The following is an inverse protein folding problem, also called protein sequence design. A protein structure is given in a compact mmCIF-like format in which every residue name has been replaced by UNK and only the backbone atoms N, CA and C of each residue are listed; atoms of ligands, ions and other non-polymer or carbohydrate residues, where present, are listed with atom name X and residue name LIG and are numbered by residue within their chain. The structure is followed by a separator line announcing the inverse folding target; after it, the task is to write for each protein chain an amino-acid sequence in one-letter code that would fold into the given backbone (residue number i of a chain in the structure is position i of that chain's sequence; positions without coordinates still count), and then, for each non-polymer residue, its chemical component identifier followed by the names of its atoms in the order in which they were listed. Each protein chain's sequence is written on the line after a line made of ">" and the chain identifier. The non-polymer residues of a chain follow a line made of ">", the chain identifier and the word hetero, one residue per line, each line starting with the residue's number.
data_IF_721463955924
#
_entry.id   IF_721463955924
#
_cell.length_a   1.000
_cell.length_b   1.000
_cell.length_c   1.000
_cell.angle_alpha   90.00
_cell.angle_beta   90.00
_cell.angle_gamma   90.00
#
_symmetry.space_group_name_H-M   'P 1'
#
loop_
_entity.id
_entity.type
_entity.pdbx_description
1 polymer ?
#
# COMPACT_ATOMS: atom_id res chain seq x y z
N UNK A 1 -14.08 -34.60 30.97
CA UNK A 1 -14.86 -33.07 30.84
C UNK A 1 -14.36 -31.96 30.00
N UNK A 2 -13.58 -31.92 29.61
CA UNK A 2 -13.34 -30.87 28.75
C UNK A 2 -13.47 -28.97 28.91
N UNK A 3 -12.85 -28.89 30.27
CA UNK A 3 -13.16 -27.86 30.54
C UNK A 3 -12.98 -26.98 28.87
N UNK A 4 -13.99 -25.93 28.87
CA UNK A 4 -13.37 -25.39 27.65
C UNK A 4 -13.05 -23.72 28.38
N UNK A 5 -12.23 -23.24 28.27
CA UNK A 5 -11.91 -21.95 28.89
C UNK A 5 -12.18 -20.47 27.94
N UNK A 6 -13.55 -19.72 28.26
CA UNK A 6 -14.11 -18.57 27.91
C UNK A 6 -13.08 -17.04 28.17
N UNK A 7 -12.67 -16.37 27.49
CA UNK A 7 -12.19 -15.46 27.38
C UNK A 7 -12.86 -14.39 26.55
N UNK A 8 -12.19 -12.91 26.69
CA UNK A 8 -13.46 -11.91 26.16
C UNK A 8 -11.89 -11.04 26.11
N UNK A 9 -11.92 -10.58 24.64
CA UNK A 9 -10.57 -9.60 24.51
C UNK A 9 -11.40 -8.55 23.22
N UNK A 10 -10.76 -7.26 22.83
CA UNK A 10 -11.00 -6.73 21.98
C UNK A 10 -9.56 -7.05 20.87
N UNK A 11 -10.66 -6.94 19.50
CA UNK A 11 -9.86 -7.17 18.28
C UNK A 11 -8.47 -7.10 18.20
N UNK A 12 -8.02 -5.78 18.77
CA UNK A 12 -6.37 -5.09 18.85
C UNK A 12 -5.88 -6.10 19.96
N UNK A 13 -6.65 -6.56 21.43
CA UNK A 13 -6.05 -8.24 22.27
C UNK A 13 -5.93 -8.92 21.46
N UNK A 14 -6.90 -9.48 20.72
CA UNK A 14 -6.85 -10.84 19.63
C UNK A 14 -5.56 -10.74 18.74
N UNK A 15 -5.04 -9.59 18.29
CA UNK A 15 -4.29 -9.46 17.20
C UNK A 15 -2.68 -9.47 18.13
N UNK A 16 -2.75 -8.72 19.35
CA UNK A 16 -1.95 -9.28 19.94
C UNK A 16 -1.17 -10.33 20.62
N UNK A 17 -2.10 -11.39 21.04
CA UNK A 17 -1.96 -12.37 21.55
C UNK A 17 -1.52 -13.27 20.55
N UNK A 18 -1.94 -13.33 19.53
CA UNK A 18 -1.68 -14.35 18.24
C UNK A 18 -0.25 -13.78 17.78
N UNK A 19 0.13 -13.27 18.02
CA UNK A 19 1.55 -12.36 17.87
C UNK A 19 2.59 -13.09 18.72
N UNK A 20 2.01 -12.93 20.46
CA UNK A 20 2.78 -13.63 21.16
C UNK A 20 2.45 -14.94 21.14
N UNK A 21 1.57 -15.88 20.88
CA UNK A 21 1.83 -17.07 21.02
C UNK A 21 2.70 -17.49 19.81
N UNK A 22 2.85 -17.27 18.82
CA UNK A 22 3.44 -17.29 17.27
C UNK A 22 4.58 -17.85 18.39
N UNK A 23 5.18 -16.16 18.66
CA UNK A 23 7.10 -15.62 19.19
C UNK A 23 7.22 -17.03 20.33
N UNK A 24 6.17 -17.36 21.44
CA UNK A 24 6.77 -18.10 22.16
C UNK A 24 6.64 -19.94 22.06
N UNK A 25 5.80 -19.93 20.45
CA UNK A 25 5.95 -21.71 19.81
C UNK A 25 6.86 -21.41 19.02
N UNK A 26 7.29 -19.95 18.45
CA UNK A 26 9.08 -20.17 17.85
C UNK A 26 10.13 -20.08 18.63
N UNK A 27 10.10 -19.81 19.80
CA UNK A 27 10.85 -19.83 21.13
C UNK A 27 10.83 -21.72 21.26
N UNK A 28 9.51 -22.35 22.04
CA UNK A 28 9.90 -23.63 22.21
C UNK A 28 10.09 -24.30 21.25
N UNK A 29 10.28 -24.25 19.66
CA UNK A 29 10.63 -24.95 18.82
C UNK A 29 12.30 -25.03 18.53
N UNK A 30 12.89 -23.50 18.87
CA UNK A 30 14.32 -23.27 18.63
C UNK A 30 14.80 -23.52 19.44
N UNK A 31 15.01 -24.13 20.98
CA UNK A 31 15.25 -23.56 22.15
C UNK A 31 15.46 -25.32 22.60
N UNK A 32 14.38 -26.20 21.94
CA UNK A 32 14.10 -27.47 22.54
C UNK A 32 14.52 -28.40 21.40
N UNK A 33 14.93 -29.96 21.46
CA UNK A 33 14.92 -30.53 20.55
C UNK A 33 13.85 -31.65 20.46
N UNK A 34 13.52 -32.04 19.91
CA UNK A 34 12.20 -33.10 19.91
C UNK A 34 12.31 -34.34 19.45
N UNK A 35 13.76 -34.73 19.75
CA UNK A 35 14.42 -36.02 19.26
C UNK A 35 15.52 -36.13 20.67
N UNK A 36 15.84 -37.88 20.78
CA UNK A 36 16.96 -38.16 21.63
C UNK A 36 17.87 -38.78 20.92
N UNK A 37 19.30 -38.03 21.26
CA UNK A 37 20.49 -38.88 20.59
C UNK A 37 20.67 -40.15 21.30
N UNK A 38 20.42 -41.65 20.91
CA UNK A 38 21.01 -42.20 21.91
C UNK A 38 22.38 -42.97 21.21
N UNK A 39 22.46 -43.84 22.00
CA UNK A 39 24.17 -44.69 21.64
C UNK A 39 23.24 -46.21 20.70
N UNK A 40 23.75 -46.46 19.48
CA UNK A 40 23.04 -47.58 18.96
C UNK A 40 22.73 -48.70 19.55
N UNK A 41 24.13 -48.77 20.45
CA UNK A 41 24.53 -50.36 21.09
C UNK A 41 23.34 -50.21 22.67
N UNK A 42 23.47 -48.80 23.09
CA UNK A 42 22.60 -48.82 24.75
C UNK A 42 21.62 -47.75 24.00
N UNK A 43 20.15 -48.29 23.82
CA UNK A 43 18.94 -47.28 23.73
C UNK A 43 18.59 -46.41 25.14
N UNK A 44 19.85 -47.34 26.23
CA UNK A 44 19.04 -46.07 27.72
C UNK A 44 20.38 -45.47 28.25
N UNK A 45 20.89 -45.02 27.01
CA UNK A 45 22.31 -44.47 27.21
C UNK A 45 22.26 -43.08 25.94
N UNK A 46 21.60 -41.88 26.81
CA UNK A 46 21.26 -40.58 26.07
C UNK A 46 23.25 -39.79 25.95
N UNK A 47 23.26 -39.18 24.91
CA UNK A 47 24.55 -38.32 24.71
C UNK A 47 24.34 -37.17 25.47
N UNK A 48 24.23 -36.55 26.58
CA UNK A 48 24.30 -35.72 27.25
C UNK A 48 24.06 -35.77 28.65
N UNK A 49 24.38 -35.17 29.79
CA UNK A 49 24.10 -35.59 31.30
C UNK A 49 22.83 -35.90 31.81
N UNK A 50 21.60 -35.37 31.19
CA UNK A 50 20.27 -36.20 31.56
C UNK A 50 20.38 -37.39 31.22
N UNK A 51 19.47 -38.13 31.93
CA UNK A 51 18.82 -39.72 31.81
C UNK A 51 17.62 -39.64 30.47
N UNK A 52 17.92 -40.52 29.48
CA UNK A 52 16.62 -40.99 28.92
C UNK A 52 14.91 -40.58 29.06
N UNK A 53 15.06 -41.21 30.27
CA UNK A 53 13.52 -40.43 31.11
C UNK A 53 13.47 -39.09 31.28
N UNK A 54 14.42 -38.91 31.75
CA UNK A 54 14.29 -37.18 31.83
C UNK A 54 14.18 -36.07 30.65
N UNK A 55 14.64 -36.84 29.36
CA UNK A 55 14.80 -36.34 28.78
C UNK A 55 13.36 -36.28 27.66
N UNK A 56 12.47 -37.46 27.81
CA UNK A 56 11.48 -37.55 27.09
C UNK A 56 10.60 -37.62 28.04
N UNK A 57 10.47 -36.91 29.24
CA UNK A 57 9.95 -36.32 30.13
C UNK A 57 9.43 -34.77 29.28
N UNK A 58 10.45 -34.02 29.13
CA UNK A 58 10.90 -33.02 28.87
C UNK A 58 10.65 -32.69 27.66
N UNK A 59 10.96 -33.38 26.49
CA UNK A 59 9.94 -33.65 25.21
C UNK A 59 8.52 -33.54 25.13
N UNK A 60 8.16 -34.12 25.86
CA UNK A 60 6.54 -34.43 26.14
C UNK A 60 5.98 -33.65 26.90
N UNK A 61 7.05 -32.40 27.57
CA UNK A 61 6.25 -31.86 28.26
C UNK A 61 6.15 -30.29 27.19
N UNK A 62 7.43 -30.02 26.32
CA UNK A 62 7.24 -28.78 25.40
C UNK A 62 6.44 -29.28 24.09
N UNK A 63 6.32 -30.53 24.09
CA UNK A 63 5.45 -30.70 23.09
C UNK A 63 3.61 -30.40 23.49
N UNK A 64 3.53 -30.68 24.57
CA UNK A 64 1.99 -30.47 25.32
C UNK A 64 1.98 -29.05 25.33
N UNK A 65 2.46 -28.30 26.02
CA UNK A 65 2.59 -26.80 25.62
C UNK A 65 2.56 -26.27 24.22
N UNK A 66 3.47 -26.70 23.57
CA UNK A 66 3.02 -26.29 22.40
C UNK A 66 2.14 -26.72 21.28
N UNK A 67 1.33 -27.64 21.62
CA UNK A 67 -0.06 -27.90 21.38
C UNK A 67 -1.40 -26.97 21.90
N UNK A 68 -0.76 -26.96 23.32
CA UNK A 68 -1.80 -26.07 23.94
C UNK A 68 -1.77 -24.77 23.12
N UNK A 69 -1.08 -24.23 22.98
CA UNK A 69 -0.37 -23.16 21.84
C UNK A 69 -0.81 -22.61 21.01
N UNK A 70 -1.01 -24.04 19.75
CA UNK A 70 -1.74 -24.21 18.88
C UNK A 70 -2.96 -24.29 18.73
N UNK A 71 -3.97 -24.65 19.57
CA UNK A 71 -5.09 -25.08 19.52
C UNK A 71 -5.52 -23.02 20.34
N UNK A 72 -4.68 -22.56 21.53
CA UNK A 72 -5.11 -21.53 21.75
C UNK A 72 -4.87 -20.51 20.71
N UNK A 73 -4.02 -20.45 19.48
CA UNK A 73 -3.65 -19.79 18.67
C UNK A 73 -4.79 -20.02 16.94
N UNK A 74 -5.49 -20.68 17.09
CA UNK A 74 -6.41 -21.12 16.40
C UNK A 74 -7.51 -20.42 16.62
N UNK A 75 -8.47 -20.45 18.01
CA UNK A 75 -8.91 -20.11 18.97
C UNK A 75 -9.13 -18.85 18.45
N UNK A 76 -8.29 -17.79 19.16
CA UNK A 76 -7.87 -16.64 18.84
C UNK A 76 -7.98 -16.28 17.15
N UNK A 77 -7.52 -16.61 16.14
CA UNK A 77 -7.21 -16.29 14.81
C UNK A 77 -8.80 -16.53 14.25
N UNK A 78 -9.49 -17.79 14.33
CA UNK A 78 -11.11 -17.52 14.32
C UNK A 78 -12.04 -16.29 15.35
N UNK A 79 -11.74 -16.38 15.86
CA UNK A 79 -12.66 -15.16 16.52
C UNK A 79 -12.06 -13.76 15.80
N UNK A 80 -11.24 -13.81 15.52
CA UNK A 80 -10.31 -12.60 15.17
C UNK A 80 -11.43 -12.05 13.47
N UNK A 81 -11.14 -13.36 12.72
CA UNK A 81 -12.00 -13.53 11.15
C UNK A 81 -13.43 -13.19 11.43
N UNK A 82 -13.94 -14.23 12.57
CA UNK A 82 -15.73 -14.07 12.78
C UNK A 82 -16.08 -12.05 12.96
N UNK A 83 -15.39 -11.53 14.42
CA UNK A 83 -15.62 -10.43 14.19
C UNK A 83 -15.41 -9.33 12.89
N UNK A 84 -14.20 -9.70 12.21
CA UNK A 84 -13.98 -8.80 11.10
C UNK A 84 -15.00 -9.21 10.12
N UNK A 85 -15.80 -9.90 10.06
CA UNK A 85 -16.59 -10.40 9.23
C UNK A 85 -18.01 -9.56 10.01
N UNK A 86 -18.21 -9.34 11.26
CA UNK A 86 -19.94 -8.97 11.54
C UNK A 86 -19.57 -8.26 12.16
N UNK A 87 -18.28 -7.14 12.61
CA UNK A 87 -18.34 -5.75 12.88
C UNK A 87 -18.20 -4.73 11.69
N UNK A 88 -19.21 -3.94 11.51
CA UNK A 88 -19.27 -2.92 10.47
C UNK A 88 -18.26 -1.58 11.09
N UNK A 89 -18.05 -0.67 9.98
CA UNK A 89 -17.76 0.77 10.08
C UNK A 89 -17.95 1.37 9.04
N UNK A 90 -18.07 2.56 9.36
CA UNK A 90 -18.63 3.77 8.55
C UNK A 90 -16.74 4.07 7.69
N UNK A 91 -17.18 3.93 6.37
CA UNK A 91 -16.22 4.71 5.48
C UNK A 91 -16.79 5.25 4.11
N UNK A 92 -16.18 6.54 3.57
CA UNK A 92 -16.58 7.12 2.29
C UNK A 92 -16.57 6.29 1.43
N UNK A 93 -17.07 6.44 0.69
CA UNK A 93 -17.35 5.96 -0.90
C UNK A 93 -16.35 6.33 -1.92
N UNK A 94 -15.47 5.80 -2.54
CA UNK A 94 -14.56 5.80 -3.46
C UNK A 94 -15.04 6.40 -4.63
N UNK A 95 -15.16 7.39 -5.51
CA UNK A 95 -15.09 7.82 -6.09
C UNK A 95 -14.85 8.09 -7.16
N UNK A 96 -15.26 7.46 -8.85
CA UNK A 96 -14.10 7.37 -9.67
C UNK A 96 -13.90 8.30 -10.43
N UNK A 97 -12.79 8.78 -11.43
CA UNK A 97 -12.41 9.59 -11.88
C UNK A 97 -13.21 10.74 -12.16
N UNK A 98 -14.36 10.22 -13.19
CA UNK A 98 -15.21 10.80 -14.20
C UNK A 98 -16.53 11.72 -13.06
N UNK A 99 -16.48 11.26 -11.42
CA UNK A 99 -16.82 11.52 -10.58
C UNK A 99 -16.80 12.65 -9.60
N UNK A 100 -14.83 12.63 -9.33
CA UNK A 100 -14.13 13.42 -9.07
C UNK A 100 -14.13 14.73 -10.12
N UNK A 101 -14.50 14.36 -11.25
CA UNK A 101 -14.21 15.71 -12.22
C UNK A 101 -15.44 16.25 -12.07
N UNK A 102 -16.49 15.66 -11.59
CA UNK A 102 -18.26 16.39 -12.15
C UNK A 102 -18.31 16.76 -10.95
N UNK A 103 -17.05 16.98 -9.67
CA UNK A 103 -17.36 17.82 -8.39
C UNK A 103 -17.95 16.87 -7.36
N UNK A 104 -18.22 15.61 -7.45
CA UNK A 104 -19.13 14.90 -6.70
C UNK A 104 -18.61 14.79 -5.15
N UNK A 105 -19.40 14.91 -4.25
CA UNK A 105 -19.38 14.52 -3.12
C UNK A 105 -19.41 13.35 -2.68
N UNK A 106 -17.97 12.63 -2.04
CA UNK A 106 -18.24 11.33 -1.36
C UNK A 106 -19.16 10.98 -0.31
N UNK A 107 -20.07 10.17 -0.30
CA UNK A 107 -21.28 10.27 1.04
C UNK A 107 -20.21 8.51 1.53
N UNK A 108 -21.10 8.31 2.65
CA UNK A 108 -20.49 7.18 3.67
C UNK A 108 -21.07 6.39 3.24
N UNK A 109 -20.73 4.55 3.95
CA UNK A 109 -21.14 3.85 3.39
C UNK A 109 -20.76 3.03 4.66
N UNK A 110 -22.07 2.13 5.25
CA UNK A 110 -21.07 0.52 6.46
C UNK A 110 -20.51 -0.55 5.81
N UNK A 111 -19.54 -0.60 5.70
CA UNK A 111 -18.59 -1.81 5.45
C UNK A 111 -17.87 -2.62 6.26
N UNK A 112 -18.15 -3.98 6.40
CA UNK A 112 -17.34 -4.58 7.09
C UNK A 112 -15.83 -4.54 7.37
N UNK A 113 -15.34 -5.19 8.85
CA UNK A 113 -13.59 -4.79 8.46
C UNK A 113 -12.77 -5.66 7.64
N UNK A 114 -13.80 -6.53 6.96
CA UNK A 114 -13.20 -7.86 6.41
C UNK A 114 -13.11 -6.72 5.07
N UNK A 115 -13.90 -6.50 4.56
CA UNK A 115 -13.91 -5.81 3.37
C UNK A 115 -13.25 -4.37 3.23
N UNK A 116 -13.69 -3.88 4.16
CA UNK A 116 -12.30 -2.94 4.57
C UNK A 116 -11.15 -2.84 4.38
N UNK A 117 -10.42 -3.60 4.85
CA UNK A 117 -9.29 -4.25 4.52
C UNK A 117 -8.78 -4.89 3.11
N UNK A 118 -9.40 -5.50 2.62
CA UNK A 118 -9.54 -5.50 0.99
C UNK A 118 -9.53 -4.74 0.24
N UNK A 119 -10.62 -3.31 0.64
CA UNK A 119 -10.70 -2.16 -0.18
C UNK A 119 -9.17 -1.19 -0.13
N UNK A 120 -9.34 -1.21 1.25
CA UNK A 120 -7.80 -0.78 1.47
C UNK A 120 -6.37 -1.24 0.45
N UNK A 121 -6.05 -2.35 0.42
CA UNK A 121 -5.30 -2.71 -0.67
C UNK A 121 -5.83 -2.71 -1.72
N UNK A 122 -6.81 -2.70 -2.49
CA UNK A 122 -7.33 -2.46 -3.78
C UNK A 122 -7.19 -1.08 -4.26
N UNK A 123 -7.37 -0.23 -3.55
CA UNK A 123 -7.44 1.41 -3.53
C UNK A 123 -5.50 1.79 -3.80
N UNK A 124 -4.78 1.03 -2.70
CA UNK A 124 -3.52 1.40 -3.27
C UNK A 124 -2.50 0.99 -3.93
N UNK A 125 -3.51 -0.30 -5.02
CA UNK A 125 -3.25 -0.65 -5.79
C UNK A 125 -3.31 0.50 -7.28
N UNK A 126 -4.54 1.17 -7.42
CA UNK A 126 -5.32 1.90 -7.35
C UNK A 126 -4.17 3.14 -7.80
N UNK A 127 -4.13 4.18 -6.72
CA UNK A 127 -3.03 4.86 -6.19
C UNK A 127 -2.08 4.73 -7.24
N UNK A 128 -1.43 3.65 -6.98
CA UNK A 128 0.05 3.44 -7.84
C UNK A 128 -0.46 3.37 -9.39
N UNK A 129 -1.31 3.09 -10.15
CA UNK A 129 -1.22 3.19 -11.64
C UNK A 129 -1.96 4.20 -11.77
N UNK A 130 -2.54 5.51 -11.06
CA UNK A 130 -2.84 6.85 -11.46
C UNK A 130 -1.26 7.63 -11.42
N UNK A 131 -0.94 7.71 -10.16
CA UNK A 131 0.74 7.71 -10.14
C UNK A 131 1.25 7.58 -11.94
N UNK A 132 0.88 6.43 -12.04
CA UNK A 132 1.41 6.34 -13.13
C UNK A 132 1.08 7.32 -14.77
N UNK A 133 0.05 7.28 -14.28
CA UNK A 133 -0.73 8.24 -15.35
C UNK A 133 0.32 9.93 -15.44
N UNK A 134 0.37 10.12 -14.24
CA UNK A 134 1.11 11.52 -13.61
C UNK A 134 2.12 11.45 -14.23
N UNK A 135 3.04 10.53 -14.08
CA UNK A 135 4.24 10.46 -14.24
C UNK A 135 4.38 10.90 -16.29
N UNK A 136 3.29 9.70 -16.52
CA UNK A 136 3.76 10.06 -18.14
C UNK A 136 3.54 11.02 -18.71
N UNK A 137 2.18 11.92 -17.84
CA UNK A 137 2.38 13.46 -18.22
C UNK A 137 3.62 13.99 -17.76
N UNK A 138 3.82 14.04 -17.01
CA UNK A 138 5.63 14.59 -16.22
C UNK A 138 6.78 14.54 -17.82
N UNK A 139 6.59 13.24 -18.43
CA UNK A 139 7.47 12.86 -19.25
C UNK A 139 7.15 13.73 -20.24
N UNK A 140 5.93 13.96 -20.91
CA UNK A 140 6.11 14.92 -22.21
C UNK A 140 5.45 16.48 -21.92
N UNK A 141 5.13 17.15 -20.81
CA UNK A 141 5.88 18.02 -20.03
C UNK A 141 7.17 18.29 -20.10
N UNK A 142 8.30 17.26 -19.84
CA UNK A 142 9.91 17.57 -20.53
C UNK A 142 10.49 17.35 -21.69
N UNK A 143 9.46 16.80 -22.48
CA UNK A 143 9.49 16.77 -24.13
C UNK A 143 9.12 17.83 -24.65
N UNK A 144 7.92 18.48 -24.30
CA UNK A 144 7.96 19.99 -24.62
C UNK A 144 8.75 21.11 -24.34
N UNK A 145 9.46 20.95 -23.56
CA UNK A 145 10.73 21.84 -23.23
C UNK A 145 11.67 21.53 -23.88
N UNK A 146 12.13 20.49 -24.09
CA UNK A 146 12.82 20.08 -25.05
C UNK A 146 12.68 20.65 -26.46
N UNK A 147 11.50 20.06 -26.73
CA UNK A 147 10.98 20.98 -28.65
C UNK A 147 11.12 22.70 -28.56
N UNK A 148 10.11 23.17 -27.12
CA UNK A 148 10.62 24.31 -27.13
C UNK A 148 12.03 25.14 -27.28
N UNK A 149 13.05 24.57 -26.34
CA UNK A 149 14.08 24.66 -26.23
C UNK A 149 15.10 24.59 -27.45
N UNK A 150 14.52 23.56 -28.89
CA UNK A 150 14.87 23.33 -29.87
C UNK A 150 14.51 24.32 -30.55
N UNK A 151 13.12 24.45 -30.96
CA UNK A 151 12.30 25.66 -31.71
C UNK A 151 13.17 27.37 -31.35
N UNK A 152 13.03 27.43 -29.85
CA UNK A 152 13.93 28.38 -29.34
C UNK A 152 15.19 29.08 -30.76
N UNK A 153 15.64 27.89 -30.66
CA UNK A 153 17.00 27.72 -31.21
C UNK A 153 17.17 28.09 -33.08
N UNK A 154 16.06 27.23 -33.56
CA UNK A 154 16.06 27.35 -34.75
C UNK A 154 15.88 28.52 -35.48
N UNK A 155 14.51 29.14 -34.66
CA UNK A 155 13.91 30.40 -34.96
C UNK A 155 14.72 31.60 -35.11
N UNK A 156 16.07 31.63 -34.20
CA UNK A 156 16.62 32.56 -33.73
C UNK A 156 18.02 32.42 -35.47
N UNK A 157 18.50 31.24 -35.52
CA UNK A 157 19.00 30.43 -36.63
C UNK A 157 18.36 30.90 -38.29
N UNK A 158 17.00 31.18 -37.75
CA UNK A 158 16.33 31.21 -39.46
C UNK A 158 15.55 33.29 -39.13
N UNK A 159 16.20 33.63 -38.36
CA UNK A 159 16.40 34.83 -38.14
C UNK A 159 17.35 35.44 -38.52
N UNK A 160 18.47 34.86 -38.54
CA UNK A 160 19.86 35.45 -38.47
C UNK A 160 20.34 35.04 -40.21
N UNK A 161 19.42 34.29 -40.90
CA UNK A 161 19.41 34.05 -42.19
C UNK A 161 18.88 35.22 -42.81
N UNK A 162 17.35 35.08 -42.55
CA UNK A 162 16.45 36.47 -43.23
C UNK A 162 17.07 37.87 -42.88
N UNK A 163 17.71 37.90 -41.92
CA UNK A 163 18.33 39.25 -41.70
C UNK A 163 19.50 39.49 -40.79
N UNK A 164 20.47 39.22 -41.93
CA UNK A 164 21.92 39.45 -41.63
C UNK A 164 22.09 40.38 -40.94
N UNK A 165 23.35 40.09 -40.19
CA UNK A 165 23.84 41.59 -39.51
C UNK A 165 24.74 42.39 -40.16
N UNK A 166 25.31 41.32 -41.41
CA UNK A 166 25.96 42.27 -42.01
C UNK A 166 25.35 42.68 -43.56
N UNK A 167 23.83 42.72 -43.48
CA UNK A 167 23.43 43.11 -44.60
C UNK A 167 23.55 44.44 -44.24
N UNK A 168 24.08 44.98 -45.75
CA UNK A 168 23.87 46.43 -46.34
C UNK A 168 22.23 47.23 -46.50
N UNK A 169 21.80 46.45 -46.33
CA UNK A 169 19.82 47.10 -45.91
C UNK A 169 19.20 46.92 -44.48
N UNK A 170 19.14 47.95 -43.89
CA UNK A 170 18.53 48.13 -43.20
C UNK A 170 17.33 47.72 -43.21
N UNK A 171 16.80 46.71 -41.74
CA UNK A 171 16.06 45.75 -41.36
C UNK A 171 14.99 46.51 -40.51
N UNK A 172 13.59 46.54 -40.63
CA UNK A 172 13.24 47.39 -39.51
C UNK A 172 12.95 46.23 -38.04
N UNK A 173 13.19 46.98 -37.21
CA UNK A 173 12.33 46.01 -35.82
C UNK A 173 11.36 45.57 -36.37
N UNK A 174 10.07 46.36 -36.80
CA UNK A 174 8.48 45.61 -36.53
C UNK A 174 9.20 44.28 -37.57
N UNK A 175 9.55 44.44 -38.78
CA UNK A 175 9.59 43.04 -39.86
C UNK A 175 10.41 41.83 -39.02
N UNK A 176 11.23 42.41 -38.57
CA UNK A 176 12.16 41.45 -37.25
C UNK A 176 11.36 40.44 -36.16
N UNK A 177 10.64 41.32 -35.30
CA UNK A 177 9.47 41.13 -34.60
C UNK A 177 8.36 40.24 -34.92
N UNK A 178 8.17 40.62 -36.40
CA UNK A 178 6.49 39.81 -36.96
C UNK A 178 6.88 38.64 -38.07
N UNK A 179 8.41 38.66 -37.87
CA UNK A 179 8.89 36.73 -38.41
C UNK A 179 8.78 36.06 -37.30
N UNK A 180 9.45 36.83 -36.36
CA UNK A 180 9.99 36.28 -35.19
C UNK A 180 8.38 35.45 -34.29
N UNK A 181 7.45 36.51 -34.20
CA UNK A 181 6.23 35.63 -34.19
C UNK A 181 5.98 34.61 -34.76
N UNK A 182 5.61 35.05 -35.97
CA UNK A 182 5.29 33.90 -37.10
C UNK A 182 6.22 32.81 -37.24
N UNK A 183 7.33 32.28 -36.74
CA UNK A 183 8.18 31.36 -36.67
C UNK A 183 7.90 30.50 -35.21
N UNK A 184 7.57 31.49 -34.27
CA UNK A 184 7.53 30.87 -32.42
C UNK A 184 5.89 30.17 -33.00
N UNK A 185 4.93 31.02 -33.94
CA UNK A 185 3.57 30.56 -33.95
C UNK A 185 3.60 29.14 -34.44
N UNK A 186 4.52 28.77 -35.48
CA UNK A 186 4.47 27.83 -36.49
C UNK A 186 5.54 26.63 -36.18
N UNK A 187 6.49 26.86 -34.46
CA UNK A 187 6.92 25.85 -33.87
C UNK A 187 6.86 25.63 -32.52
N UNK A 188 5.17 26.23 -32.22
CA UNK A 188 4.45 26.27 -31.27
C UNK A 188 4.25 24.53 -30.45
N UNK A 189 4.68 24.17 -29.62
CA UNK A 189 4.22 22.31 -29.65
C UNK A 189 3.48 22.88 -27.73
N UNK A 190 2.00 22.04 -28.09
CA UNK A 190 1.09 22.10 -27.10
C UNK A 190 1.01 21.39 -26.52
N UNK A 191 0.58 20.71 -25.16
CA UNK A 191 0.15 19.54 -24.58
C UNK A 191 -1.85 19.38 -24.70
N UNK A 192 -1.90 18.71 -25.50
CA UNK A 192 -3.54 18.30 -25.89
C UNK A 192 -4.03 17.25 -24.36
N UNK A 193 -4.99 17.84 -23.57
CA UNK A 193 -5.38 16.60 -22.52
C UNK A 193 -7.35 16.83 -23.12
N UNK A 194 -7.33 15.98 -24.31
CA UNK A 194 -8.80 15.78 -24.82
C UNK A 194 -9.64 15.20 -23.14
N UNK A 195 -9.63 14.63 -22.74
CA UNK A 195 -10.10 14.11 -21.75
C UNK A 195 -10.20 15.38 -20.30
N UNK A 196 -9.30 16.28 -20.33
CA UNK A 196 -9.28 17.78 -19.26
C UNK A 196 -9.17 16.85 -18.20
N UNK A 197 -8.45 15.86 -17.65
CA UNK A 197 -8.47 15.13 -16.48
C UNK A 197 -6.76 15.40 -16.04
N UNK A 198 -5.80 15.40 -16.91
CA UNK A 198 -4.62 15.38 -16.64
C UNK A 198 -4.08 16.82 -16.60
N UNK A 199 -4.19 18.25 -17.47
CA UNK A 199 -4.14 19.51 -17.40
C UNK A 199 -4.59 20.31 -16.28
N UNK A 200 -5.97 19.65 -15.79
CA UNK A 200 -6.59 20.30 -14.43
C UNK A 200 -6.09 19.83 -13.27
N UNK A 201 -5.41 19.11 -12.98
CA UNK A 201 -5.07 18.27 -12.15
C UNK A 201 -5.91 17.26 -11.45
N UNK A 202 -6.70 16.91 -11.77
CA UNK A 202 -7.83 16.44 -11.71
C UNK A 202 -7.33 14.75 -11.07
N UNK A 203 -6.14 14.30 -11.83
CA UNK A 203 -5.73 13.05 -11.66
C UNK A 203 -4.83 13.15 -10.09
N UNK A 204 -4.07 14.06 -9.87
CA UNK A 204 -4.12 14.28 -8.47
C UNK A 204 -4.51 14.61 -7.90
N UNK A 205 -5.72 15.38 -8.03
CA UNK A 205 -6.89 15.46 -6.72
C UNK A 205 -7.37 13.78 -6.40
N UNK A 206 -7.30 13.04 -7.85
CA UNK A 206 -7.87 11.51 -7.21
C UNK A 206 -7.18 10.81 -6.69
N UNK A 207 -5.65 11.00 -6.95
CA UNK A 207 -4.35 10.13 -6.00
C UNK A 207 -5.28 10.61 -4.73
N UNK A 208 -5.10 12.05 -4.19
CA UNK A 208 -5.02 12.48 -3.35
C UNK A 208 -6.23 12.36 -2.00
N UNK A 209 -7.72 11.84 -3.10
CA UNK A 209 -8.90 11.17 -2.51
C UNK A 209 -8.78 9.63 -1.83
N UNK A 210 -7.91 9.24 -2.72
CA UNK A 210 -7.58 7.79 -2.44
C UNK A 210 -6.86 7.58 -1.36
N UNK A 211 -5.89 8.21 -0.94
CA UNK A 211 -4.94 8.64 0.09
C UNK A 211 -5.53 8.88 1.17
N UNK A 212 -6.33 10.45 1.19
CA UNK A 212 -7.48 10.07 2.30
C UNK A 212 -8.55 9.08 2.45
N UNK A 213 -9.45 8.25 1.79
CA UNK A 213 -9.71 7.28 2.01
C UNK A 213 -9.20 6.02 2.73
N UNK A 214 -8.25 5.65 2.11
CA UNK A 214 -6.90 4.69 3.01
C UNK A 214 -6.75 5.35 4.27
N UNK A 215 -6.75 6.49 4.64
CA UNK A 215 -6.18 7.31 6.18
C UNK A 215 -7.53 7.12 6.96
N UNK A 216 -8.80 7.33 6.79
CA UNK A 216 -10.23 7.32 6.93
C UNK A 216 -10.71 5.62 6.96
N UNK A 217 -10.24 4.85 6.54
CA UNK A 217 -9.96 3.34 6.54
C UNK A 217 -9.19 3.11 7.65
N UNK A 218 -8.14 3.27 7.89
CA UNK A 218 -7.11 3.30 9.32
C UNK A 218 -7.29 3.71 10.37
N UNK A 219 -7.94 4.86 10.40
CA UNK A 219 -8.79 5.56 11.49
C UNK A 219 -9.90 4.91 11.86
N UNK A 220 -10.91 4.63 11.32
CA UNK A 220 -12.47 3.33 11.47
C UNK A 220 -12.07 2.30 11.84
N UNK A 221 -10.87 1.50 11.18
CA UNK A 221 -10.51 -0.02 11.63
C UNK A 221 -9.44 0.43 13.17
N UNK A 222 -8.66 1.48 13.38
CA UNK A 222 -8.15 1.61 14.69
C UNK A 222 -9.20 1.60 15.66
N UNK A 223 -10.23 2.36 15.78
CA UNK A 223 -11.10 2.56 16.34
C UNK A 223 -12.25 1.30 16.31
N UNK A 224 -12.20 0.54 15.49
CA UNK A 224 -13.00 -0.88 15.80
C UNK A 224 -12.39 -1.67 16.46
N UNK A 225 -11.32 -1.73 16.10
CA UNK A 225 -9.80 -2.58 17.10
C UNK A 225 -10.03 -2.83 18.16
N UNK A 226 -9.76 -1.31 18.78
CA UNK A 226 -9.63 -1.26 20.08
C UNK A 226 -10.82 -0.77 20.97
N UNK A 227 -12.36 -1.09 20.18
CA UNK A 227 -13.56 -1.04 20.59
C UNK A 227 -14.59 -2.30 21.06
N UNK A 228 -14.11 -2.97 19.81
CA UNK A 228 -15.19 -3.95 19.22
C UNK A 228 -14.55 -5.37 20.45
N UNK A 229 -15.30 -6.17 21.36
CA UNK A 229 -15.13 -6.87 22.57
C UNK A 229 -15.49 -8.13 21.48
N UNK A 230 -14.84 -9.09 21.95
CA UNK A 230 -15.13 -10.40 20.97
C UNK A 230 -15.00 -11.79 22.03
N UNK A 231 -15.66 -12.53 22.57
CA UNK A 231 -15.83 -14.16 23.07
C UNK A 231 -15.28 -15.13 22.37
N UNK A 232 -14.41 -15.48 23.00
CA UNK A 232 -13.74 -17.23 22.02
C UNK A 232 -13.59 -18.33 23.23
N UNK A 233 -13.40 -19.11 22.75
CA UNK A 233 -13.17 -20.47 23.87
C UNK A 233 -12.22 -21.48 23.38
N UNK A 234 -11.37 -21.93 24.03
CA UNK A 234 -9.97 -23.03 23.80
C UNK A 234 -10.38 -24.23 24.70
#
# INVERSE_FOLDING_TARGET
>A
LIIMTKEKMTIAGLIAEGKKITKKMEEIVSDNSFSILNYYFDYNKFVGPQTVEQKESLIKADFDKYCALQKRLVAVNNARIKANSETYIEVPVLLDIKEVLSGKVAETEKVTIANAILRKKYYADLAILANKIVHRYNLDVQKKRQFDEQAAIAIEQELDRKFPADSKRAYSADDVDKAREKARKANEVIISDPMGFVGNNAIIDYVRQIMDYITNIDTALSVANASTEVEFEY
#
